data_IF_542988263015
#
_entry.id   IF_542988263015
#
_cell.length_a   1.000
_cell.length_b   1.000
_cell.length_c   1.000
_cell.angle_alpha   90.00
_cell.angle_beta   90.00
_cell.angle_gamma   90.00
#
_symmetry.space_group_name_H-M   'P 1'
#
loop_
_entity.id
_entity.type
_entity.pdbx_description
1 polymer ?
#
# COMPACT_ATOMS: atom_id res chain seq x y z
N UNK A 1 -18.80 -7.85 11.11
CA UNK A 1 -17.43 -8.63 11.92
C UNK A 1 -17.39 -7.59 13.30
N UNK A 2 -17.20 -8.61 14.38
CA UNK A 2 -16.72 -8.02 15.28
C UNK A 2 -15.44 -7.44 15.44
N UNK A 3 -15.27 -6.04 16.21
CA UNK A 3 -14.29 -5.09 16.27
C UNK A 3 -13.07 -5.49 16.03
N UNK A 4 -12.47 -6.26 16.99
CA UNK A 4 -11.72 -7.13 16.96
C UNK A 4 -11.14 -7.82 16.28
N UNK A 5 -12.03 -8.54 15.49
CA UNK A 5 -11.22 -9.71 14.07
C UNK A 5 -10.78 -8.41 12.76
N UNK A 6 -12.14 -7.52 12.66
CA UNK A 6 -11.61 -6.22 12.09
C UNK A 6 -10.18 -5.91 11.82
N UNK A 7 -9.90 -5.38 13.48
CA UNK A 7 -8.71 -4.83 13.87
C UNK A 7 -7.33 -5.87 13.30
N UNK A 8 -7.72 -7.35 13.58
CA UNK A 8 -6.80 -8.36 13.15
C UNK A 8 -6.38 -8.60 11.99
N UNK A 9 -7.73 -8.29 11.23
CA UNK A 9 -6.96 -8.56 9.51
C UNK A 9 -6.64 -7.15 8.77
N UNK A 10 -7.05 -6.17 9.99
CA UNK A 10 -6.78 -5.00 9.09
C UNK A 10 -5.19 -5.06 9.28
N UNK A 11 -4.66 -5.33 10.19
CA UNK A 11 -3.08 -5.69 10.67
C UNK A 11 -1.98 -5.87 10.41
N UNK A 12 -2.76 -7.53 9.67
CA UNK A 12 -2.27 -8.20 8.64
C UNK A 12 -2.14 -7.51 7.35
N UNK A 13 -3.47 -7.30 6.90
CA UNK A 13 -3.53 -7.39 5.65
C UNK A 13 -3.30 -5.86 4.73
N UNK A 14 -3.18 -4.79 5.74
CA UNK A 14 -2.36 -3.38 4.95
C UNK A 14 -0.99 -3.69 5.31
N UNK A 15 -0.26 -4.06 6.12
CA UNK A 15 1.79 -4.21 5.39
C UNK A 15 1.49 -5.18 4.88
N UNK A 16 0.96 -6.29 4.68
CA UNK A 16 1.20 -7.10 3.53
C UNK A 16 0.49 -6.60 1.87
N UNK A 17 -0.17 -5.93 2.16
CA UNK A 17 -0.59 -5.49 0.61
C UNK A 17 0.40 -4.14 0.21
N UNK A 18 0.86 -3.16 1.11
CA UNK A 18 1.52 -2.10 0.70
C UNK A 18 3.21 -3.05 0.45
N UNK A 19 3.49 -4.02 1.10
CA UNK A 19 4.81 -4.79 1.11
C UNK A 19 4.74 -5.47 -0.60
N UNK A 20 3.59 -5.71 -0.86
CA UNK A 20 3.34 -6.02 -2.17
C UNK A 20 3.60 -4.96 -3.44
N UNK A 21 2.77 -3.71 -2.85
CA UNK A 21 2.70 -3.03 -4.32
C UNK A 21 3.96 -2.38 -3.88
N UNK A 22 4.89 -2.39 -3.03
CA UNK A 22 6.37 -1.55 -3.51
C UNK A 22 7.35 -2.48 -3.37
N UNK A 23 7.37 -3.25 -2.67
CA UNK A 23 8.69 -3.77 -2.55
C UNK A 23 8.50 -5.27 -3.63
N UNK A 24 7.07 -5.94 -3.83
CA UNK A 24 6.60 -6.96 -4.88
C UNK A 24 6.70 -6.80 -6.18
N UNK A 25 6.20 -5.28 -6.42
CA UNK A 25 6.22 -4.50 -7.53
C UNK A 25 7.75 -4.29 -7.67
N UNK A 26 8.57 -3.97 -7.07
CA UNK A 26 9.51 -3.22 -7.60
C UNK A 26 10.40 -4.37 -7.76
N UNK A 27 10.27 -5.65 -7.34
CA UNK A 27 11.45 -6.97 -7.39
C UNK A 27 10.79 -7.46 -9.23
N UNK A 28 9.54 -6.85 -9.93
CA UNK A 28 9.02 -7.23 -11.05
C UNK A 28 9.48 -6.25 -12.43
N UNK A 29 10.38 -5.54 -11.74
CA UNK A 29 10.53 -4.25 -12.93
C UNK A 29 11.93 -4.77 -13.35
N UNK A 30 12.09 -5.09 -14.99
CA UNK A 30 13.49 -5.55 -15.28
C UNK A 30 14.46 -4.29 -15.11
N UNK A 31 15.36 -3.88 -14.49
CA UNK A 31 16.46 -2.90 -14.36
C UNK A 31 16.49 -2.75 -12.70
N UNK A 32 15.28 -2.93 -11.69
CA UNK A 32 15.41 -2.41 -10.43
C UNK A 32 15.98 -3.17 -9.85
N UNK A 33 17.38 -2.59 -9.02
CA UNK A 33 18.06 -2.78 -7.60
C UNK A 33 17.02 -2.55 -6.75
N UNK A 34 16.54 -3.39 -5.55
CA UNK A 34 15.88 -3.29 -4.77
C UNK A 34 17.29 -2.83 -3.57
N UNK A 35 16.96 -1.53 -3.14
CA UNK A 35 17.70 -1.18 -2.04
C UNK A 35 16.66 -0.44 -1.17
N UNK A 36 17.01 -0.87 0.18
CA UNK A 36 16.48 -0.42 1.32
C UNK A 36 15.86 0.81 1.26
N UNK A 37 14.24 1.29 1.48
CA UNK A 37 14.25 2.44 1.19
C UNK A 37 13.31 2.90 2.17
N UNK A 38 13.34 3.93 3.26
CA UNK A 38 12.85 3.97 4.38
C UNK A 38 11.51 4.67 4.01
N UNK A 39 9.93 3.89 4.41
CA UNK A 39 8.82 4.90 3.69
C UNK A 39 8.91 6.36 3.80
N UNK A 40 8.87 6.77 3.06
CA UNK A 40 8.34 8.18 2.87
C UNK A 40 6.87 8.94 3.99
N UNK A 41 7.26 10.17 4.45
CA UNK A 41 5.81 10.15 5.70
C UNK A 41 4.97 9.92 4.83
N UNK A 42 4.67 10.29 3.63
CA UNK A 42 3.51 10.52 2.81
C UNK A 42 3.03 8.65 2.84
N UNK A 43 3.96 7.98 2.93
CA UNK A 43 3.66 6.35 2.44
C UNK A 43 3.10 5.91 4.08
N UNK A 44 3.39 6.58 4.89
CA UNK A 44 3.19 6.18 6.49
C UNK A 44 2.03 6.55 6.34
N UNK A 45 1.52 8.01 6.21
CA UNK A 45 0.00 8.92 5.86
C UNK A 45 -0.59 7.75 4.73
N UNK A 46 0.29 7.03 4.10
CA UNK A 46 -1.02 6.33 2.95
C UNK A 46 -1.66 5.22 3.38
N UNK A 47 -0.27 4.31 4.18
CA UNK A 47 -0.71 3.08 5.19
C UNK A 47 -1.57 3.08 6.70
N UNK A 48 -1.33 4.57 7.03
CA UNK A 48 -2.64 4.41 8.04
C UNK A 48 -4.05 4.91 7.24
N UNK A 49 -4.09 5.92 6.20
CA UNK A 49 -5.58 6.07 5.25
C UNK A 49 -6.05 4.52 4.81
N UNK A 50 -4.98 3.72 4.53
CA UNK A 50 -5.47 2.39 3.74
C UNK A 50 -5.83 1.41 5.25
N UNK A 51 -5.52 1.60 6.40
CA UNK A 51 -6.03 1.17 7.17
C UNK A 51 -7.01 1.49 8.20
N UNK A 52 -7.62 2.73 8.22
CA UNK A 52 -8.50 3.59 8.46
C UNK A 52 -9.90 3.11 7.17
N UNK A 53 -9.70 2.86 6.12
CA UNK A 53 -10.44 2.69 5.07
C UNK A 53 -10.81 0.84 5.41
N UNK A 54 -9.77 0.14 5.28
CA UNK A 54 -10.07 -1.21 5.53
C UNK A 54 -11.16 -1.55 6.34
N UNK A 55 -10.41 -1.15 7.87
CA UNK A 55 -11.36 -1.12 9.06
C UNK A 55 -12.53 -0.75 9.24
N UNK A 56 -13.05 0.42 8.11
CA UNK A 56 -14.58 0.94 8.68
C UNK A 56 -15.07 0.26 7.59
N UNK A 57 -14.57 -0.61 6.53
CA UNK A 57 -15.31 -1.41 5.77
C UNK A 57 -15.78 -2.25 6.36
N UNK A 58 -14.49 -3.37 6.62
CA UNK A 58 -14.80 -4.54 7.83
C UNK A 58 -16.09 -4.15 9.06
N UNK A 59 -15.97 -2.98 9.53
CA UNK A 59 -17.24 -3.00 10.57
C UNK A 59 -18.30 -3.02 9.79
N UNK A 60 -18.39 -1.57 8.71
CA UNK A 60 -20.04 -1.30 8.43
C UNK A 60 -20.24 -2.84 7.05
N UNK A 61 -19.37 -3.49 6.84
CA UNK A 61 -20.28 -4.82 6.28
C UNK A 61 -20.49 -5.71 7.05
N UNK A 62 -22.09 -5.80 7.16
CA UNK A 62 -22.69 -6.69 8.15
C UNK A 62 -23.62 -8.01 6.59
N UNK A 63 -23.42 -9.16 6.98
CA UNK A 63 -23.85 -10.13 6.49
C UNK A 63 -25.58 -9.71 6.79
N UNK A 64 -26.77 -10.22 5.53
CA UNK A 64 -26.56 -10.69 4.41
C UNK A 64 -27.37 -9.16 3.95
N UNK A 65 -27.02 -8.16 3.94
CA UNK A 65 -27.67 -7.31 2.99
C UNK A 65 -27.87 -7.05 1.71
N UNK A 66 -28.93 -7.12 0.70
CA UNK A 66 -28.87 -6.94 -0.80
C UNK A 66 -28.57 -5.85 -1.48
N UNK A 67 -27.59 -5.81 -2.50
CA UNK A 67 -27.17 -4.85 -3.51
C UNK A 67 -26.24 -4.03 -2.76
N UNK A 68 -26.71 -3.14 -1.70
CA UNK A 68 -25.69 -2.16 -1.06
C UNK A 68 -24.93 -1.99 -0.37
N UNK A 69 -23.82 -3.77 -0.73
CA UNK A 69 -22.37 -3.67 -0.57
C UNK A 69 -21.48 -2.98 -0.98
N UNK A 70 -21.72 -2.51 -2.43
CA UNK A 70 -20.68 -1.41 -3.01
C UNK A 70 -20.42 -0.20 -2.30
N UNK A 71 -21.36 0.33 -1.78
CA UNK A 71 -21.18 1.39 -1.12
C UNK A 71 -20.57 1.45 0.15
N UNK A 72 -20.53 0.40 1.01
CA UNK A 72 -19.12 0.12 1.91
C UNK A 72 -18.45 -0.42 1.68
N UNK A 73 -17.38 -0.30 0.62
CA UNK A 73 -16.26 -0.46 -0.18
C UNK A 73 -15.69 1.06 -0.11
N UNK A 74 -16.77 1.67 -0.62
CA UNK A 74 -15.93 2.78 -0.68
C UNK A 74 -14.50 3.41 0.20
N UNK A 75 -15.02 3.58 1.40
CA UNK A 75 -13.85 3.82 2.29
C UNK A 75 -12.78 2.82 1.95
N UNK A 76 -12.35 2.19 1.76
CA UNK A 76 -11.18 1.13 1.38
C UNK A 76 -10.87 1.64 -0.07
N UNK A 77 -11.98 1.46 -0.73
CA UNK A 77 -11.63 1.62 -2.54
C UNK A 77 -11.15 3.26 -2.74
N UNK A 78 -11.26 4.04 -2.01
CA UNK A 78 -10.44 5.09 -1.90
C UNK A 78 -9.35 5.78 -1.11
N UNK A 79 -9.12 4.90 0.41
CA UNK A 79 -7.95 4.91 0.26
C UNK A 79 -6.74 3.93 -0.34
N UNK A 80 -7.39 2.83 -1.03
CA UNK A 80 -6.54 2.46 -1.86
C UNK A 80 -5.69 3.16 -3.18
N UNK A 81 -6.97 4.20 -3.63
CA UNK A 81 -6.31 4.60 -4.75
C UNK A 81 -5.32 5.90 -4.34
N UNK A 82 -5.59 6.47 -3.62
CA UNK A 82 -4.85 7.58 -2.86
C UNK A 82 -3.14 6.68 -1.99
N UNK A 83 -3.40 5.76 -1.27
CA UNK A 83 -1.93 4.51 -1.37
C UNK A 83 -1.28 4.24 -2.61
N UNK A 84 -1.96 3.68 -3.47
CA UNK A 84 -1.53 3.86 -4.67
C UNK A 84 -0.68 4.75 -5.50
N UNK A 85 -1.12 5.81 -5.33
CA UNK A 85 -0.78 7.10 -5.86
C UNK A 85 0.63 7.66 -5.51
N UNK A 86 0.39 7.27 -4.03
CA UNK A 86 2.13 7.77 -2.77
C UNK A 86 3.08 6.40 -3.17
N UNK A 87 2.36 5.10 -3.39
CA UNK A 87 3.52 4.12 -3.55
C UNK A 87 4.14 4.07 -4.69
N UNK A 88 3.18 4.45 -5.86
CA UNK A 88 3.91 4.55 -7.15
C UNK A 88 5.25 5.52 -7.52
N UNK A 89 5.29 6.79 -6.25
CA UNK A 89 6.00 7.88 -6.32
C UNK A 89 6.88 7.39 -5.52
N UNK A 90 6.94 6.76 -4.83
CA UNK A 90 7.91 6.23 -3.33
C UNK A 90 8.45 4.98 -4.48
N UNK A 91 7.75 4.46 -5.38
CA UNK A 91 8.57 3.20 -6.49
C UNK A 91 9.38 4.35 -7.13
N UNK A 92 9.00 4.96 -8.15
CA UNK A 92 9.60 5.72 -8.98
C UNK A 92 10.85 6.59 -8.46
N UNK A 93 10.27 6.97 -7.20
CA UNK A 93 11.63 7.64 -6.32
C UNK A 93 13.01 6.44 -5.95
N UNK A 94 12.47 4.96 -5.55
CA UNK A 94 13.81 4.45 -5.30
C UNK A 94 14.06 3.88 -6.48
N UNK A 95 13.45 3.88 -7.87
CA UNK A 95 14.31 3.55 -9.15
C UNK A 95 15.42 4.78 -9.46
N UNK A 96 15.40 5.77 -9.34
CA UNK A 96 15.94 7.12 -9.75
C UNK A 96 17.44 6.87 -8.85
N UNK A 97 17.41 6.30 -7.42
CA UNK A 97 18.46 6.47 -6.43
C UNK A 97 19.10 4.91 -6.66
N UNK A 98 18.64 4.05 -7.39
CA UNK A 98 19.25 2.56 -7.75
C UNK A 98 19.79 3.39 -8.76
N UNK A 99 19.41 3.75 -10.09
CA UNK A 99 20.35 4.08 -11.06
C UNK A 99 21.10 4.83 -11.34
N UNK A 100 21.14 6.23 -9.82
CA UNK A 100 21.95 6.80 -9.66
C UNK A 100 23.72 6.45 -9.02
N UNK A 101 22.89 5.21 -8.01
CA UNK A 101 24.13 4.18 -7.52
C UNK A 101 24.86 3.62 -8.56
N UNK A 102 24.38 3.04 -9.69
CA UNK A 102 24.91 2.03 -10.74
C UNK A 102 25.93 3.28 -11.81
N UNK A 103 25.36 4.53 -11.86
CA UNK A 103 25.98 5.25 -12.48
C UNK A 103 27.32 5.59 -11.97
N UNK A 104 27.47 5.97 -10.44
CA UNK A 104 28.33 6.47 -10.14
C UNK A 104 29.45 5.35 -9.66
N UNK A 105 28.63 4.21 -9.62
CA UNK A 105 29.83 2.51 -9.87
C UNK A 105 30.32 2.26 -11.01
N UNK A 106 29.81 2.83 -12.25
CA UNK A 106 30.34 2.63 -13.58
C UNK A 106 31.28 3.49 -13.76
N UNK A 107 31.75 4.80 -13.05
CA UNK A 107 32.48 5.44 -13.13
C UNK A 107 33.78 5.49 -12.70
N UNK A 108 33.82 4.91 -11.50
CA UNK A 108 35.04 4.75 -10.80
C UNK A 108 35.80 3.22 -11.56
#
# INVERSE_FOLDING_TARGET
MPPGYALLVTAIAVPAADWLMVTGSAAKMVSFDYVYWPPSRLRIIGIVLLAAGLFTTLVLVRPPESNAGLWKLLPVAAALVVHVAIAMRDLLAQRRAAQGRRAEADAD
#
